data_IF_859406067691
#
_entry.id   IF_859406067691
#
_cell.length_a   1.000
_cell.length_b   1.000
_cell.length_c   1.000
_cell.angle_alpha   90.00
_cell.angle_beta   90.00
_cell.angle_gamma   90.00
#
_symmetry.space_group_name_H-M   'P 1'
#
loop_
_entity.id
_entity.type
_entity.pdbx_description
1 polymer ?
#
# COMPACT_ATOMS: atom_id res chain seq x y z
N UNK A 1 95.61 -49.82 20.69
CA UNK A 1 95.89 -48.86 21.69
C UNK A 1 96.16 -47.30 20.88
N UNK A 2 94.56 -46.55 20.15
CA UNK A 2 94.80 -45.75 19.65
C UNK A 2 93.48 -44.44 20.40
N UNK A 3 92.74 -45.26 21.23
CA UNK A 3 91.79 -44.59 21.74
C UNK A 3 92.03 -43.79 22.93
N UNK A 4 93.24 -43.94 23.85
CA UNK A 4 93.72 -43.60 24.97
C UNK A 4 94.08 -42.19 25.03
N UNK A 5 95.08 -42.41 24.03
CA UNK A 5 95.07 -40.62 23.93
C UNK A 5 94.41 -39.38 23.08
N UNK A 6 93.32 -39.75 22.71
CA UNK A 6 92.32 -38.85 22.63
C UNK A 6 91.29 -38.16 23.63
N UNK A 7 91.14 -39.54 24.42
CA UNK A 7 90.42 -38.87 25.80
C UNK A 7 91.06 -37.97 26.82
N UNK A 8 92.19 -38.11 26.47
CA UNK A 8 93.05 -37.00 27.82
C UNK A 8 93.26 -35.83 27.01
N UNK A 9 92.79 -35.95 25.31
CA UNK A 9 93.34 -34.08 25.30
C UNK A 9 91.72 -33.20 25.66
N UNK A 10 90.45 -34.19 25.56
CA UNK A 10 89.71 -33.40 25.76
C UNK A 10 89.40 -33.18 27.46
N UNK A 11 89.85 -34.03 28.32
CA UNK A 11 89.93 -33.71 29.50
C UNK A 11 90.46 -32.14 30.15
N UNK A 12 91.85 -31.88 29.02
CA UNK A 12 92.46 -30.78 29.50
C UNK A 12 91.83 -29.64 28.89
N UNK A 13 91.02 -29.47 27.93
CA UNK A 13 90.62 -28.44 27.31
C UNK A 13 89.06 -28.09 28.23
N UNK A 14 88.42 -28.58 28.86
CA UNK A 14 87.16 -28.75 29.82
C UNK A 14 87.77 -27.39 31.34
N UNK A 15 88.94 -28.01 31.10
CA UNK A 15 89.35 -27.09 33.04
C UNK A 15 89.92 -25.77 32.57
N UNK A 16 90.28 -25.56 31.41
CA UNK A 16 90.43 -23.59 31.14
C UNK A 16 89.52 -22.74 31.17
N UNK A 17 87.40 -23.32 30.84
CA UNK A 17 86.84 -22.88 30.61
C UNK A 17 85.94 -22.14 31.81
N UNK A 18 86.18 -22.74 32.75
CA UNK A 18 85.55 -22.27 34.08
C UNK A 18 86.19 -21.11 34.98
N UNK A 19 87.15 -20.16 34.37
CA UNK A 19 87.61 -19.40 35.03
C UNK A 19 87.28 -17.94 34.59
N UNK A 20 86.76 -17.80 33.96
CA UNK A 20 86.11 -16.31 33.33
C UNK A 20 84.59 -15.41 34.08
N UNK A 21 84.17 -16.36 34.96
CA UNK A 21 83.08 -15.41 35.49
C UNK A 21 83.55 -14.25 36.46
N UNK A 22 83.87 -13.05 35.86
CA UNK A 22 84.54 -11.57 36.46
C UNK A 22 82.91 -11.05 36.78
N UNK A 23 83.30 -10.74 37.79
CA UNK A 23 81.37 -9.93 37.82
C UNK A 23 81.77 -8.75 37.48
N UNK A 24 80.55 -8.63 36.71
CA UNK A 24 80.51 -6.98 36.09
C UNK A 24 80.46 -5.84 37.03
N UNK A 25 80.83 -5.12 37.68
CA UNK A 25 79.56 -3.96 37.85
C UNK A 25 78.70 -3.63 37.75
N UNK A 26 77.94 -3.59 38.84
CA UNK A 26 76.57 -3.23 39.14
C UNK A 26 76.53 -1.70 38.64
N UNK A 27 76.36 -1.80 37.41
CA UNK A 27 76.20 -0.18 37.00
C UNK A 27 74.32 0.23 37.54
N UNK A 28 74.80 1.05 39.26
CA UNK A 28 73.73 1.54 39.72
C UNK A 28 72.39 1.95 38.66
N UNK A 29 71.52 1.47 37.97
CA UNK A 29 70.61 2.40 37.43
C UNK A 29 70.13 3.72 38.37
N UNK A 30 70.22 4.91 38.11
CA UNK A 30 70.02 6.22 39.09
C UNK A 30 68.49 6.19 38.21
N UNK A 31 67.71 6.01 39.64
CA UNK A 31 66.20 6.35 39.65
C UNK A 31 64.94 5.38 38.91
N UNK A 32 65.31 4.24 39.72
CA UNK A 32 63.92 3.30 39.37
C UNK A 32 63.04 4.05 40.47
N UNK A 33 62.23 4.99 39.82
CA UNK A 33 61.19 5.23 40.47
C UNK A 33 59.81 4.27 41.01
N UNK A 34 59.58 3.97 42.10
CA UNK A 34 58.86 3.13 42.73
C UNK A 34 57.22 2.64 41.83
N UNK A 35 57.41 1.53 41.16
CA UNK A 35 56.48 1.19 40.51
C UNK A 35 55.05 1.08 41.05
N UNK A 36 54.27 2.48 40.41
CA UNK A 36 53.34 2.66 41.27
C UNK A 36 52.17 1.54 40.81
N UNK A 37 51.48 0.74 41.85
CA UNK A 37 50.62 -0.38 41.32
C UNK A 37 49.15 0.42 41.01
N UNK A 38 48.90 -0.15 39.86
CA UNK A 38 47.55 0.26 39.21
C UNK A 38 46.72 -0.42 38.89
N UNK A 39 45.61 -0.33 39.00
CA UNK A 39 44.48 -1.86 38.92
C UNK A 39 43.87 -0.95 37.14
N UNK A 40 44.03 -1.75 36.53
CA UNK A 40 43.56 -1.59 34.80
C UNK A 40 42.35 -2.63 34.92
N UNK A 41 41.61 -1.86 34.55
CA UNK A 41 40.19 -3.15 34.04
C UNK A 41 40.40 -2.90 32.68
N UNK A 42 39.71 -3.88 31.44
CA UNK A 42 39.45 -3.65 30.32
C UNK A 42 38.47 -2.52 29.71
N UNK A 43 38.75 -1.96 28.71
CA UNK A 43 37.32 -0.92 28.13
C UNK A 43 37.17 -2.06 27.60
N UNK A 44 35.51 -2.10 28.10
CA UNK A 44 34.14 -2.60 27.52
C UNK A 44 33.37 -1.45 26.48
N UNK A 45 33.29 -2.08 25.26
CA UNK A 45 32.51 -1.41 24.42
C UNK A 45 31.30 -1.49 24.15
N UNK A 46 30.11 -0.68 25.14
CA UNK A 46 28.57 -0.69 25.26
C UNK A 46 28.23 -0.07 24.11
N UNK A 47 27.02 -0.49 23.13
CA UNK A 47 26.47 0.08 22.35
C UNK A 47 25.62 0.86 23.24
N UNK A 48 25.77 2.29 23.21
CA UNK A 48 25.03 3.23 23.52
C UNK A 48 23.75 3.30 22.57
N UNK A 49 22.57 2.74 22.59
CA UNK A 49 21.33 3.18 21.89
C UNK A 49 20.55 4.03 22.68
N UNK A 50 19.97 5.01 22.13
CA UNK A 50 19.40 5.61 22.48
C UNK A 50 17.42 5.52 22.08
N UNK A 51 16.71 4.86 22.58
CA UNK A 51 15.33 4.58 22.60
C UNK A 51 14.63 5.67 22.05
N UNK A 52 14.17 5.96 21.35
CA UNK A 52 12.92 6.74 20.95
C UNK A 52 11.84 6.24 20.76
N UNK A 53 10.82 7.01 21.80
CA UNK A 53 9.62 6.36 21.31
C UNK A 53 8.58 7.87 20.70
N UNK A 54 8.00 7.39 20.08
CA UNK A 54 6.78 8.59 19.45
C UNK A 54 5.93 8.33 19.55
N UNK A 55 4.84 8.83 19.95
CA UNK A 55 3.28 8.60 19.69
C UNK A 55 2.71 9.57 18.93
N UNK A 56 2.01 8.67 17.38
CA UNK A 56 1.72 9.77 16.44
C UNK A 56 0.01 9.42 16.40
N UNK A 57 -0.69 10.15 15.67
CA UNK A 57 -1.59 9.92 14.97
C UNK A 57 -1.77 9.26 13.08
N UNK A 58 -2.29 8.41 12.98
CA UNK A 58 -2.58 7.76 11.49
C UNK A 58 -3.78 8.74 11.23
N UNK A 59 -3.79 9.11 10.01
CA UNK A 59 -5.23 9.48 9.63
C UNK A 59 -5.27 8.98 7.72
N UNK A 60 -6.67 8.40 7.26
CA UNK A 60 -6.28 8.49 6.09
C UNK A 60 -6.55 9.63 5.15
N UNK A 61 -5.62 9.83 4.22
CA UNK A 61 -5.80 10.35 2.85
C UNK A 61 -6.94 11.28 2.93
N UNK A 62 -7.79 10.05 2.06
CA UNK A 62 -9.51 10.52 1.52
C UNK A 62 -10.20 9.28 2.85
N UNK A 63 -11.43 10.21 3.27
CA UNK A 63 -12.55 9.03 3.46
C UNK A 63 -13.67 9.60 3.06
N UNK A 64 -14.67 8.96 3.24
CA UNK A 64 -15.96 9.00 2.67
C UNK A 64 -16.56 8.27 3.23
N UNK A 65 -17.97 8.94 3.94
CA UNK A 65 -18.75 7.80 4.27
C UNK A 65 -20.32 7.98 3.26
N UNK A 66 -20.58 6.63 2.77
CA UNK A 66 -21.43 6.84 1.77
C UNK A 66 -22.59 6.03 2.17
N UNK A 67 -23.46 6.72 1.57
CA UNK A 67 -25.18 6.80 1.69
C UNK A 67 -25.87 6.13 0.34
N UNK A 68 -26.66 5.21 0.78
CA UNK A 68 -28.02 5.28 -0.24
C UNK A 68 -28.97 6.26 -0.71
N UNK A 69 -28.46 6.47 -2.60
CA UNK A 69 -29.21 7.85 -2.95
C UNK A 69 -30.93 7.62 -2.79
N UNK A 70 -31.34 6.06 -2.86
CA UNK A 70 -32.37 5.73 -2.48
C UNK A 70 -32.76 4.79 -1.06
N UNK A 71 -33.77 4.65 -0.60
CA UNK A 71 -34.31 4.03 0.07
C UNK A 71 -35.12 3.20 -0.49
N UNK A 72 -34.50 1.60 0.35
CA UNK A 72 -34.98 0.46 -0.73
C UNK A 72 -34.85 -1.32 0.42
N UNK A 73 -34.76 -2.04 0.04
CA UNK A 73 -34.23 -3.42 0.71
C UNK A 73 -33.30 -3.36 -0.10
N UNK A 74 -32.18 -3.91 0.91
CA UNK A 74 -30.79 -4.79 0.20
C UNK A 74 -30.92 -5.93 0.03
N UNK A 75 -30.62 -6.22 -1.37
CA UNK A 75 -30.44 -7.64 -1.55
C UNK A 75 -29.17 -8.38 -2.06
N UNK A 76 -27.95 -7.24 -1.89
CA UNK A 76 -26.72 -8.16 -1.62
C UNK A 76 -25.95 -6.79 -1.20
N UNK A 77 -24.97 -7.74 -0.41
CA UNK A 77 -23.69 -6.14 0.36
C UNK A 77 -22.36 -7.46 0.22
N UNK A 78 -21.74 -6.63 -0.97
CA UNK A 78 -20.82 -7.58 -1.91
C UNK A 78 -19.14 -6.67 -1.72
N UNK A 79 -19.01 -6.35 -0.40
CA UNK A 79 -17.94 -6.15 0.67
C UNK A 79 -17.63 -6.66 1.81
N UNK A 80 -16.58 -6.88 2.21
CA UNK A 80 -16.16 -6.97 3.90
C UNK A 80 -15.52 -6.29 4.48
N UNK A 81 -15.86 -5.69 5.46
CA UNK A 81 -15.05 -4.72 6.31
C UNK A 81 -13.33 -4.85 6.41
N UNK A 82 -12.41 -3.79 5.93
CA UNK A 82 -10.92 -4.17 5.32
C UNK A 82 -10.87 -4.52 3.95
N UNK A 83 -11.58 -4.91 3.24
CA UNK A 83 -11.44 -5.11 2.00
C UNK A 83 -11.07 -4.10 1.35
N UNK A 84 -10.08 -4.28 0.36
CA UNK A 84 -9.77 -3.26 -1.00
C UNK A 84 -10.85 -3.37 -2.25
N UNK A 85 -11.20 -2.21 -2.53
CA UNK A 85 -12.55 -1.96 -3.28
C UNK A 85 -11.74 -0.89 -4.35
N UNK A 86 -11.98 -1.10 -5.62
CA UNK A 86 -11.99 -0.13 -6.61
C UNK A 86 -12.95 1.09 -6.72
N UNK A 87 -12.82 1.90 -7.89
CA UNK A 87 -13.46 3.11 -7.89
C UNK A 87 -14.64 2.53 -8.99
N UNK A 88 -15.67 2.71 -8.61
CA UNK A 88 -17.15 2.36 -9.33
C UNK A 88 -17.44 0.96 -9.07
N UNK A 89 -16.40 0.01 -8.01
CA UNK A 89 -17.01 -1.11 -7.62
C UNK A 89 -18.45 -0.82 -6.80
N UNK A 90 -19.41 -1.72 -7.20
CA UNK A 90 -20.79 -2.12 -6.61
C UNK A 90 -20.47 -2.39 -5.04
N UNK A 91 -21.21 -1.66 -3.73
CA UNK A 91 -21.00 -2.20 -2.63
C UNK A 91 -22.50 -2.98 -1.96
N UNK A 92 -23.20 -2.42 -2.62
CA UNK A 92 -24.43 -2.47 -2.21
C UNK A 92 -25.55 -2.56 -2.92
N UNK A 93 -26.34 -3.59 -3.16
CA UNK A 93 -27.92 -3.46 -4.31
C UNK A 93 -28.53 -3.42 -3.17
N UNK A 94 -29.72 -2.71 -3.80
CA UNK A 94 -31.05 -2.55 -3.72
C UNK A 94 -32.18 -3.07 -4.52
N UNK A 95 -33.31 -3.29 -3.82
CA UNK A 95 -33.93 -3.78 -5.04
C UNK A 95 -34.91 -2.48 -6.13
N UNK A 96 -34.27 -3.67 -6.80
CA UNK A 96 -34.25 -2.32 -8.50
C UNK A 96 -35.36 -2.83 -9.49
N UNK A 97 -36.04 -3.96 -9.30
CA UNK A 97 -37.07 -5.17 -9.63
C UNK A 97 -38.07 -3.67 -10.44
N UNK A 98 -38.90 -2.59 -9.88
CA UNK A 98 -39.72 -1.41 -10.83
C UNK A 98 -38.62 -0.74 -11.52
N UNK A 99 -37.65 -0.45 -11.27
CA UNK A 99 -36.82 0.36 -11.57
C UNK A 99 -36.18 -0.11 -13.27
N UNK A 100 -35.98 -1.29 -13.44
CA UNK A 100 -35.46 -2.08 -14.54
C UNK A 100 -37.10 -2.11 -15.13
N UNK A 101 -38.01 -2.56 -14.65
CA UNK A 101 -39.16 -2.12 -15.89
C UNK A 101 -39.63 -0.91 -16.24
N UNK A 102 -39.09 -0.25 -15.51
CA UNK A 102 -39.22 1.75 -15.88
C UNK A 102 -38.38 1.95 -16.99
N UNK A 103 -37.27 1.36 -16.48
CA UNK A 103 -36.37 1.77 -17.96
C UNK A 103 -36.92 0.92 -19.37
N UNK A 104 -37.16 -0.11 -19.18
CA UNK A 104 -37.54 -0.59 -20.69
C UNK A 104 -38.86 -0.19 -21.19
N UNK A 105 -39.60 0.25 -20.15
CA UNK A 105 -40.84 0.86 -20.22
C UNK A 105 -40.70 2.33 -21.18
N UNK A 106 -39.88 2.58 -20.40
CA UNK A 106 -39.46 4.53 -21.22
C UNK A 106 -38.41 3.91 -22.67
N UNK A 107 -37.90 3.00 -22.56
CA UNK A 107 -37.17 2.94 -23.26
C UNK A 107 -38.24 2.13 -24.85
N UNK A 108 -38.98 1.42 -24.79
CA UNK A 108 -39.97 1.29 -25.77
C UNK A 108 -40.63 2.89 -26.47
N UNK A 109 -41.32 3.65 -25.19
CA UNK A 109 -41.78 4.85 -25.36
C UNK A 109 -41.09 5.63 -26.44
N UNK A 110 -39.46 5.44 -26.53
CA UNK A 110 -38.57 6.08 -27.10
C UNK A 110 -38.26 5.85 -28.47
N UNK A 111 -38.73 4.80 -28.52
CA UNK A 111 -38.55 3.80 -29.69
C UNK A 111 -39.31 4.09 -30.65
N UNK A 112 -40.67 4.29 -29.96
CA UNK A 112 -42.02 4.77 -30.62
C UNK A 112 -42.07 6.18 -31.10
N UNK A 113 -41.49 7.13 -29.98
CA UNK A 113 -41.60 8.39 -30.39
C UNK A 113 -40.97 8.84 -31.47
N UNK A 114 -39.53 8.06 -31.71
CA UNK A 114 -38.55 8.00 -32.93
C UNK A 114 -38.63 7.59 -33.94
N UNK A 115 -39.22 6.12 -33.74
CA UNK A 115 -40.56 5.91 -35.25
C UNK A 115 -41.82 6.74 -35.52
N UNK A 116 -42.00 7.37 -35.01
CA UNK A 116 -42.99 8.31 -35.23
C UNK A 116 -42.54 10.03 -36.22
N UNK A 117 -41.20 10.24 -35.10
CA UNK A 117 -40.66 11.49 -35.60
C UNK A 117 -40.37 11.24 -37.27
N UNK A 118 -39.25 9.69 -37.25
CA UNK A 118 -38.95 9.64 -38.72
C UNK A 118 -39.83 9.55 -39.72
N UNK A 119 -41.03 8.74 -39.40
CA UNK A 119 -41.78 8.99 -40.52
C UNK A 119 -42.41 10.08 -41.23
N UNK A 120 -42.90 11.13 -40.05
CA UNK A 120 -43.07 12.14 -40.25
C UNK A 120 -41.83 13.16 -40.94
N UNK A 121 -40.67 12.52 -40.51
CA UNK A 121 -39.80 13.35 -41.61
C UNK A 121 -39.18 13.23 -42.58
N UNK A 122 -39.69 12.01 -43.43
CA UNK A 122 -39.96 11.31 -44.69
C UNK A 122 -40.77 11.80 -45.45
N UNK A 123 -42.24 12.04 -44.88
CA UNK A 123 -43.20 12.58 -45.10
C UNK A 123 -43.00 14.24 -45.74
N UNK A 124 -42.38 14.63 -44.57
CA UNK A 124 -42.25 16.37 -44.91
C UNK A 124 -41.66 16.58 -45.64
N UNK A 125 -40.49 15.54 -46.75
CA UNK A 125 -39.79 16.16 -47.53
C UNK A 125 -40.78 16.20 -49.44
N UNK A 126 -42.11 15.41 -48.85
CA UNK A 126 -42.78 15.24 -49.77
C UNK A 126 -44.12 16.42 -49.77
N UNK A 127 -44.21 17.58 -48.52
CA UNK A 127 -44.91 18.14 -48.15
C UNK A 127 -46.19 17.28 -47.98
N UNK A 128 -45.68 16.45 -47.81
CA UNK A 128 -47.23 15.54 -46.83
C UNK A 128 -47.88 15.61 -45.57
N UNK A 129 -47.15 16.23 -45.21
CA UNK A 129 -46.97 16.44 -43.41
C UNK A 129 -46.75 18.05 -42.44
N UNK A 130 -47.56 18.54 -42.18
CA UNK A 130 -47.11 20.53 -41.81
C UNK A 130 -46.15 20.11 -40.86
N UNK A 131 -45.11 21.77 -41.13
CA UNK A 131 -44.50 21.60 -39.88
C UNK A 131 -44.31 21.46 -38.58
N UNK A 132 -45.93 21.78 -38.00
CA UNK A 132 -45.84 21.98 -36.55
C UNK A 132 -46.23 20.44 -36.43
N UNK A 133 -47.06 19.65 -37.28
CA UNK A 133 -46.95 18.07 -36.63
C UNK A 133 -45.53 17.61 -36.69
N UNK A 134 -44.09 17.67 -36.90
CA UNK A 134 -42.85 17.26 -37.16
C UNK A 134 -42.17 18.00 -36.22
N UNK A 135 -42.56 18.96 -35.55
CA UNK A 135 -42.15 19.61 -34.39
C UNK A 135 -42.77 19.21 -33.15
N UNK A 136 -44.33 18.20 -33.01
CA UNK A 136 -44.78 18.32 -32.16
C UNK A 136 -44.04 16.63 -32.11
N UNK A 137 -43.71 16.43 -33.10
CA UNK A 137 -43.53 14.47 -33.01
C UNK A 137 -41.72 14.52 -32.81
N UNK A 138 -41.29 16.06 -33.00
CA UNK A 138 -39.61 15.81 -32.47
C UNK A 138 -39.93 16.36 -30.83
N UNK A 139 -40.55 17.14 -30.43
CA UNK A 139 -40.86 17.50 -28.87
C UNK A 139 -41.09 16.09 -27.93
N UNK A 140 -41.35 15.19 -28.76
CA UNK A 140 -42.34 14.11 -28.09
C UNK A 140 -41.16 13.40 -27.97
N UNK A 141 -40.18 13.25 -29.12
CA UNK A 141 -39.31 12.01 -29.29
C UNK A 141 -38.30 12.71 -28.07
N UNK A 142 -37.75 13.72 -28.11
CA UNK A 142 -37.09 14.50 -26.83
C UNK A 142 -37.26 14.50 -25.41
N UNK A 143 -38.91 14.28 -24.99
CA UNK A 143 -39.61 14.10 -23.70
C UNK A 143 -39.35 12.76 -23.37
N UNK A 144 -39.64 11.68 -24.28
CA UNK A 144 -39.59 10.20 -24.23
C UNK A 144 -38.12 9.71 -23.37
N UNK A 145 -36.58 10.76 -24.66
CA UNK A 145 -35.74 10.21 -24.25
C UNK A 145 -34.90 11.05 -22.68
N UNK A 146 -35.53 12.14 -22.22
CA UNK A 146 -35.50 12.42 -20.65
C UNK A 146 -36.02 11.63 -19.89
N UNK A 147 -37.39 11.20 -20.07
CA UNK A 147 -37.83 10.07 -19.35
C UNK A 147 -37.21 9.16 -19.17
N UNK A 148 -36.30 8.28 -20.15
CA UNK A 148 -35.38 7.39 -20.62
C UNK A 148 -34.13 7.76 -19.24
N UNK A 149 -33.89 9.05 -19.53
CA UNK A 149 -32.03 9.27 -19.11
C UNK A 149 -32.66 9.38 -17.64
N UNK A 150 -34.00 9.87 -17.16
CA UNK A 150 -34.47 9.72 -15.63
C UNK A 150 -34.54 8.21 -14.89
N UNK A 151 -35.45 7.45 -15.68
CA UNK A 151 -35.74 6.24 -15.52
C UNK A 151 -34.51 5.28 -14.70
N UNK A 152 -33.15 5.54 -16.28
CA UNK A 152 -31.93 5.54 -15.99
C UNK A 152 -31.06 5.95 -14.43
N UNK A 153 -31.13 6.82 -14.29
CA UNK A 153 -30.88 7.90 -13.09
C UNK A 153 -31.50 7.36 -11.63
N UNK A 154 -32.51 6.94 -11.46
CA UNK A 154 -33.04 6.01 -10.27
C UNK A 154 -33.20 4.93 -10.41
N UNK A 155 -32.64 3.52 -11.60
CA UNK A 155 -32.06 2.35 -11.45
C UNK A 155 -30.36 2.61 -10.87
N UNK A 156 -29.98 3.63 -11.21
CA UNK A 156 -28.38 3.54 -10.78
C UNK A 156 -28.44 4.14 -9.17
N UNK A 157 -29.15 4.74 -8.40
CA UNK A 157 -29.34 5.09 -7.03
C UNK A 157 -29.69 3.61 -6.37
N UNK A 158 -30.01 2.58 -7.05
CA UNK A 158 -30.26 1.54 -6.80
C UNK A 158 -28.91 0.76 -6.31
N UNK A 159 -28.17 1.31 -6.27
CA UNK A 159 -26.62 0.92 -6.01
C UNK A 159 -26.17 1.93 -5.96
N UNK A 160 -25.10 1.56 -4.05
CA UNK A 160 -24.05 1.84 -3.80
C UNK A 160 -22.46 1.79 -4.28
N UNK A 161 -21.92 2.86 -5.06
CA UNK A 161 -20.87 2.82 -5.44
C UNK A 161 -19.44 2.87 -5.06
N UNK A 162 -18.57 2.21 -4.62
CA UNK A 162 -17.09 2.99 -4.25
C UNK A 162 -16.70 4.62 -4.99
N UNK A 163 -16.46 5.76 -4.13
CA UNK A 163 -16.01 6.78 -4.92
C UNK A 163 -14.68 7.42 -5.28
N UNK A 164 -13.56 6.01 -4.62
CA UNK A 164 -12.31 6.01 -5.28
C UNK A 164 -11.97 4.68 -4.60
N UNK A 165 -10.62 4.58 -4.75
CA UNK A 165 -9.81 3.54 -4.73
C UNK A 165 -9.43 3.05 -2.91
N UNK A 166 -9.90 1.99 -2.49
CA UNK A 166 -9.36 2.28 -0.71
C UNK A 166 -10.21 1.30 0.03
N UNK A 167 -10.03 0.63 1.17
CA UNK A 167 -10.18 -0.20 1.88
C UNK A 167 -11.87 0.29 2.45
N UNK A 168 -12.30 -0.87 2.97
CA UNK A 168 -13.73 -0.21 3.52
C UNK A 168 -13.37 -0.75 5.02
N UNK A 169 -14.35 0.41 5.51
CA UNK A 169 -14.58 0.72 6.75
C UNK A 169 -15.37 -0.69 7.49
N UNK A 170 -15.74 -0.30 8.60
CA UNK A 170 -17.23 -0.92 9.46
C UNK A 170 -18.40 -0.01 8.52
N UNK A 171 -19.60 -1.25 8.91
CA UNK A 171 -20.91 -1.07 7.98
C UNK A 171 -21.86 -1.19 9.03
N UNK A 172 -22.77 0.11 9.22
CA UNK A 172 -23.52 -0.17 9.91
C UNK A 172 -25.21 -0.10 8.46
N UNK A 173 -24.97 -1.46 8.41
CA UNK A 173 -26.18 -2.20 7.09
C UNK A 173 -27.32 -2.88 8.23
#
# INVERSE_FOLDING_TARGET
MQHTKTFLLFAGLAALALGACSKAPETSRPDARPAVKVIAEPVRFERAGTRIEAVGTSRALLSAELHAAASGEVVAVNFEPGQFVQLGQVLVELDSREERLAVNLARIKLEDAQRLYERYQRSSDSGAVLPTTLDTARTAMETARLELERAKIALADRSVKAVFDGHVGVSEV
#
